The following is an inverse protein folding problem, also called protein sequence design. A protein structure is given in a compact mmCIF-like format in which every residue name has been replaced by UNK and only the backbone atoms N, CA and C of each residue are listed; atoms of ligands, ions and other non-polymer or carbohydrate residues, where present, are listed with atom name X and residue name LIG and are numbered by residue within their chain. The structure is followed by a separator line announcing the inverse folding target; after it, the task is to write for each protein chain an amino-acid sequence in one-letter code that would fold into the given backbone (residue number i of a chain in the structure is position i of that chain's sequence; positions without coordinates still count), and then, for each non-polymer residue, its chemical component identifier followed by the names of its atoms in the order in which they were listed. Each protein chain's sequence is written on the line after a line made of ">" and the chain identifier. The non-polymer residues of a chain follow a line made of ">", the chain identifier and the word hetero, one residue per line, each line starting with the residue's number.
data_IF_016785792736
#
_entry.id   IF_016785792736
#
_cell.length_a   1.000
_cell.length_b   1.000
_cell.length_c   1.000
_cell.angle_alpha   90.00
_cell.angle_beta   90.00
_cell.angle_gamma   90.00
#
_symmetry.space_group_name_H-M   'P 1'
#
loop_
_entity.id
_entity.type
_entity.pdbx_description
1 polymer ?
#
# COMPACT_ATOMS: atom_id res chain seq x y z
N UNK A 1 -6.78 16.12 -19.85
CA UNK A 1 -7.39 14.40 -18.98
C UNK A 1 -6.01 13.45 -18.55
N UNK A 2 -6.87 12.75 -17.20
CA UNK A 2 -5.67 12.14 -16.98
C UNK A 2 -6.09 10.63 -17.03
N UNK A 3 -5.29 9.88 -16.64
CA UNK A 3 -5.99 7.92 -16.31
C UNK A 3 -5.37 7.37 -15.18
N UNK A 4 -6.18 7.02 -14.21
CA UNK A 4 -5.64 6.64 -12.93
C UNK A 4 -6.32 5.35 -13.43
N UNK A 5 -4.83 4.69 -12.46
CA UNK A 5 -5.00 3.32 -12.43
C UNK A 5 -4.32 2.63 -10.82
N UNK A 6 -4.62 1.53 -10.67
CA UNK A 6 -4.77 0.98 -9.20
C UNK A 6 -4.41 -0.09 -9.57
N UNK A 7 -3.29 -0.82 -8.42
CA UNK A 7 -2.54 -1.86 -8.05
C UNK A 7 -2.91 -2.97 -6.74
N UNK A 8 -3.33 -4.05 -6.78
CA UNK A 8 -3.96 -4.28 -5.61
C UNK A 8 -2.14 -4.56 -4.86
N UNK A 9 -2.55 -4.16 -3.55
CA UNK A 9 -1.43 -5.07 -2.73
C UNK A 9 -1.74 -5.23 -1.30
N UNK A 10 -0.63 -6.10 -0.65
CA UNK A 10 -0.89 -6.30 0.59
C UNK A 10 0.61 -6.45 1.32
N UNK A 11 0.58 -5.17 2.23
CA UNK A 11 1.47 -5.07 3.29
C UNK A 11 1.40 -5.12 4.66
N UNK A 12 2.78 -5.59 4.86
CA UNK A 12 2.87 -5.74 6.56
C UNK A 12 3.76 -5.68 7.45
N UNK A 13 4.25 -4.94 8.55
CA UNK A 13 4.73 -4.58 9.28
C UNK A 13 4.76 -5.08 10.69
N UNK A 14 5.96 -5.15 11.10
CA UNK A 14 5.82 -5.48 12.72
C UNK A 14 5.64 -4.11 13.62
N UNK A 15 6.05 -3.05 13.23
CA UNK A 15 5.86 -2.07 13.70
C UNK A 15 4.75 -1.27 13.81
N UNK A 16 3.70 -1.34 12.82
CA UNK A 16 2.25 -0.98 12.60
C UNK A 16 2.02 -0.70 11.39
N UNK A 17 0.65 -0.46 11.70
CA UNK A 17 0.03 0.00 10.02
C UNK A 17 0.59 1.01 9.77
N UNK A 18 0.90 2.12 10.30
CA UNK A 18 1.12 3.07 9.28
C UNK A 18 2.54 2.59 8.57
N UNK A 19 3.67 2.19 9.58
CA UNK A 19 4.70 1.71 8.57
C UNK A 19 4.51 0.77 7.46
N UNK A 20 3.79 -0.32 7.99
CA UNK A 20 3.03 -0.77 6.73
C UNK A 20 2.35 -0.28 5.32
N UNK A 21 2.14 0.97 5.82
CA UNK A 21 1.43 1.99 4.31
C UNK A 21 2.68 2.27 3.94
N UNK A 22 3.30 3.11 4.59
CA UNK A 22 4.35 3.54 4.60
C UNK A 22 5.64 2.91 3.38
N UNK A 23 6.15 1.54 4.00
CA UNK A 23 6.50 0.30 3.51
C UNK A 23 6.36 -0.20 2.01
N UNK A 24 4.72 0.09 1.95
CA UNK A 24 3.82 0.19 0.50
C UNK A 24 4.55 1.07 -0.80
N UNK A 25 4.33 2.08 -0.32
CA UNK A 25 4.94 3.27 -0.87
C UNK A 25 5.69 3.31 -1.29
N UNK A 26 6.83 3.17 -0.64
CA UNK A 26 8.00 3.21 -0.79
C UNK A 26 8.74 2.39 -1.83
N UNK A 27 8.14 1.16 -1.63
CA UNK A 27 9.09 -0.26 -2.32
C UNK A 27 7.86 0.15 -3.65
N UNK A 28 6.41 0.47 -3.60
CA UNK A 28 5.98 0.65 -4.99
C UNK A 28 6.69 1.87 -5.59
N UNK A 29 6.89 2.63 -5.39
CA UNK A 29 7.62 4.20 -5.89
C UNK A 29 9.11 3.85 -6.66
N UNK A 30 8.93 2.60 -6.76
CA UNK A 30 10.92 2.16 -6.93
C UNK A 30 10.45 2.04 -8.55
N UNK A 31 9.24 1.10 -9.20
CA UNK A 31 8.70 0.76 -10.44
C UNK A 31 7.52 1.67 -10.85
N UNK A 32 7.04 2.44 -9.74
CA UNK A 32 5.69 2.89 -10.41
C UNK A 32 5.68 4.65 -9.57
N UNK A 33 5.19 5.37 -10.86
CA UNK A 33 5.23 6.74 -10.90
C UNK A 33 4.04 7.57 -10.74
N UNK A 34 4.08 8.58 -10.57
CA UNK A 34 2.81 9.49 -10.18
C UNK A 34 1.65 8.45 -9.52
N UNK A 35 2.41 8.13 -8.16
CA UNK A 35 1.63 7.61 -6.82
C UNK A 35 0.42 8.80 -6.17
N UNK A 36 -0.65 8.79 -6.05
CA UNK A 36 -1.28 9.61 -5.60
C UNK A 36 -2.37 9.07 -4.81
N UNK A 37 -2.44 7.88 -4.73
CA UNK A 37 -3.08 7.38 -2.91
C UNK A 37 -2.93 5.93 -2.50
N UNK A 38 -3.40 5.74 -1.64
CA UNK A 38 -3.39 3.82 -1.00
C UNK A 38 -4.55 4.08 -0.52
N UNK A 39 -5.81 3.18 -1.21
CA UNK A 39 -6.97 3.15 -0.50
C UNK A 39 -6.96 1.83 0.49
N UNK A 40 -6.89 1.86 1.61
CA UNK A 40 -7.07 0.74 2.26
C UNK A 40 -8.52 0.18 2.27
N UNK A 41 -8.65 -1.30 2.23
CA UNK A 41 -9.34 -1.77 1.93
C UNK A 41 -9.80 -2.62 3.32
N UNK A 42 -8.77 -3.22 4.16
CA UNK A 42 -8.95 -3.45 5.40
C UNK A 42 -7.56 -3.92 6.09
N UNK A 43 -7.65 -3.98 6.92
CA UNK A 43 -6.73 -4.00 8.12
C UNK A 43 -7.11 -5.59 9.23
N UNK A 44 -5.69 -5.73 9.22
CA UNK A 44 -5.89 -6.81 10.53
C UNK A 44 -4.17 -6.69 10.95
N UNK A 45 -4.60 -7.54 12.17
CA UNK A 45 -3.27 -8.18 12.86
C UNK A 45 -3.03 -9.73 12.49
N UNK A 46 -1.79 -9.94 12.28
CA UNK A 46 -1.41 -11.45 12.71
C UNK A 46 -0.98 -11.40 13.47
N UNK A 47 -1.75 -13.22 14.25
CA UNK A 47 -1.24 -13.18 15.45
C UNK A 47 -0.93 -14.48 15.82
N UNK A 48 0.16 -14.64 17.00
CA UNK A 48 0.98 -15.84 16.29
C UNK A 48 1.06 -16.48 17.96
N UNK A 49 0.64 -17.24 18.52
CA UNK A 49 0.79 -17.75 20.18
C UNK A 49 0.57 -16.57 21.14
N UNK A 50 -0.98 -16.19 20.54
CA UNK A 50 -1.52 -15.18 21.44
C UNK A 50 -1.08 -13.87 21.21
N UNK A 51 -0.27 -13.44 21.06
CA UNK A 51 0.50 -12.49 20.52
C UNK A 51 0.25 -11.64 18.96
N UNK A 52 0.20 -10.51 18.53
CA UNK A 52 0.35 -9.37 17.44
C UNK A 52 1.74 -9.53 16.70
N UNK A 53 2.00 -10.27 16.08
CA UNK A 53 3.58 -10.22 15.38
C UNK A 53 3.68 -9.49 13.99
N UNK A 54 2.63 -9.34 13.45
CA UNK A 54 2.59 -8.37 12.06
C UNK A 54 1.19 -7.16 12.21
N UNK A 55 1.39 -6.11 11.51
CA UNK A 55 0.08 -5.27 11.20
C UNK A 55 -0.17 -5.37 9.96
N UNK A 56 -1.25 -6.04 9.06
CA UNK A 56 -1.40 -5.88 7.88
C UNK A 56 -2.34 -5.17 7.02
N UNK A 57 -1.70 -4.55 6.06
CA UNK A 57 -3.52 -3.71 5.34
C UNK A 57 -3.13 -4.01 4.16
N UNK A 58 -4.57 -4.71 3.21
CA UNK A 58 -4.60 -4.42 2.10
C UNK A 58 -5.37 -3.64 2.08
N UNK A 59 -5.08 -3.31 -0.04
CA UNK A 59 -5.90 -2.06 -0.17
C UNK A 59 -4.91 -1.68 -1.72
N UNK A 60 -5.29 -1.17 -2.47
CA UNK A 60 -4.65 -0.34 -3.62
C UNK A 60 -4.49 0.90 -3.60
N UNK A 61 -3.02 0.95 -4.67
CA UNK A 61 -2.47 1.71 -4.47
C UNK A 61 -2.54 2.39 -5.96
N UNK A 62 -3.04 3.77 -5.90
CA UNK A 62 -3.67 4.60 -7.52
C UNK A 62 -2.50 5.10 -7.89
N UNK A 63 -2.24 5.49 -8.94
CA UNK A 63 -1.22 6.33 -9.63
C UNK A 63 -1.79 6.71 -10.82
N UNK A 64 -1.36 7.85 -11.08
CA UNK A 64 -2.33 8.97 -12.22
C UNK A 64 -1.11 8.94 -13.61
N UNK A 65 -1.24 8.25 -14.60
CA UNK A 65 -0.74 8.02 -15.67
C UNK A 65 -0.26 9.64 -17.01
N UNK A 66 0.61 10.03 -16.98
CA UNK A 66 0.78 11.02 -17.65
C UNK A 66 1.38 10.81 -19.27
N UNK A 67 -0.01 11.70 -19.68
CA UNK A 67 -0.02 11.30 -21.16
C UNK A 67 1.15 12.89 -21.45
N UNK A 68 1.53 12.38 -22.24
CA UNK A 68 2.65 13.10 -23.13
C UNK A 68 2.12 14.30 -23.31
N UNK A 69 2.87 15.45 -23.19
CA UNK A 69 1.83 17.03 -24.08
C UNK A 69 1.27 15.93 -25.34
#
# INVERSE_FOLDING_TARGET
>A
MSIVRSIEVIAQSPNGFDDACRSAIKEASQTVRGIRSFWIKNAECVVENNEITMFRVNGKISFEIERGK
#
